data_IF_337318311760
#
_entry.id   IF_337318311760
#
_cell.length_a   1.000
_cell.length_b   1.000
_cell.length_c   1.000
_cell.angle_alpha   90.00
_cell.angle_beta   90.00
_cell.angle_gamma   90.00
#
_symmetry.space_group_name_H-M   'P 1'
#
loop_
_entity.id
_entity.type
_entity.pdbx_description
1 polymer ?
#
# COMPACT_ATOMS: atom_id res chain seq x y z
N UNK A 1 18.43 10.47 3.14
CA UNK A 1 16.83 10.84 2.88
C UNK A 1 16.64 9.58 1.72
N UNK A 2 15.20 9.61 1.83
CA UNK A 2 14.60 8.33 0.65
C UNK A 2 13.87 9.48 -0.11
N UNK A 3 13.71 8.36 -1.56
CA UNK A 3 13.00 9.33 -2.39
C UNK A 3 12.42 8.59 -3.40
N UNK A 4 11.40 8.51 -3.86
CA UNK A 4 10.26 7.45 -4.39
C UNK A 4 10.07 8.43 -5.32
N UNK A 5 10.23 7.30 -6.65
CA UNK A 5 10.33 8.33 -8.15
C UNK A 5 8.82 7.36 -8.90
N UNK A 6 8.60 8.34 -9.99
CA UNK A 6 7.52 7.64 -10.55
C UNK A 6 8.25 6.45 -11.29
N UNK A 7 7.09 5.22 -11.50
CA UNK A 7 7.61 3.78 -12.05
C UNK A 7 8.35 2.97 -10.35
N UNK A 8 8.58 3.06 -8.99
CA UNK A 8 9.00 2.64 -8.38
C UNK A 8 8.05 1.91 -7.20
N UNK A 9 8.18 1.05 -6.85
CA UNK A 9 7.97 0.23 -5.85
C UNK A 9 8.17 0.13 -4.53
N UNK A 10 8.12 0.82 -3.79
CA UNK A 10 8.86 0.93 -2.05
C UNK A 10 7.98 -0.24 -1.28
N UNK A 11 8.83 -1.52 -1.04
CA UNK A 11 8.21 -2.38 0.07
C UNK A 11 8.48 -2.29 1.22
N UNK A 12 7.87 -1.69 2.23
CA UNK A 12 8.12 -1.38 3.91
C UNK A 12 8.04 -2.56 4.62
N UNK A 13 9.05 -3.39 5.21
CA UNK A 13 9.26 -4.56 5.62
C UNK A 13 9.65 -4.18 7.38
N UNK A 14 9.22 -5.09 8.35
CA UNK A 14 9.74 -4.68 9.63
C UNK A 14 8.47 -5.69 10.18
N UNK A 15 8.96 -6.32 11.56
CA UNK A 15 7.82 -6.63 12.65
C UNK A 15 6.36 -5.72 12.99
N UNK A 16 5.35 -6.48 13.88
CA UNK A 16 4.63 -5.59 14.20
C UNK A 16 5.44 -4.41 15.22
N UNK A 17 4.20 -3.22 15.17
CA UNK A 17 4.75 -1.89 15.94
C UNK A 17 6.22 -1.35 15.62
N UNK A 18 6.80 -1.63 14.38
CA UNK A 18 8.10 -1.10 13.89
C UNK A 18 8.13 0.30 13.46
N UNK A 19 6.53 0.88 12.95
CA UNK A 19 6.15 1.91 12.81
C UNK A 19 5.80 1.92 11.24
N UNK A 20 5.67 1.13 10.75
CA UNK A 20 5.18 0.85 8.76
C UNK A 20 4.45 1.85 8.70
N UNK A 21 3.07 2.22 9.74
CA UNK A 21 1.64 2.68 9.70
C UNK A 21 1.96 3.82 9.77
N UNK A 22 2.93 4.58 10.96
CA UNK A 22 3.19 5.49 11.02
C UNK A 22 3.89 6.65 10.17
N UNK A 23 5.02 5.87 9.64
CA UNK A 23 5.83 6.18 8.28
C UNK A 23 4.86 6.92 7.25
N UNK A 24 3.73 5.52 7.05
CA UNK A 24 2.72 5.82 6.09
C UNK A 24 1.82 7.25 6.18
N UNK A 25 1.22 7.31 7.76
CA UNK A 25 0.54 8.47 7.95
C UNK A 25 1.22 9.87 7.67
N UNK A 26 3.03 9.78 8.00
CA UNK A 26 3.50 10.65 8.09
C UNK A 26 4.00 11.15 6.46
N UNK A 27 4.03 10.08 5.82
CA UNK A 27 4.01 10.24 4.30
C UNK A 27 2.75 11.06 3.38
N UNK A 28 1.53 10.86 4.05
CA UNK A 28 0.12 10.98 3.86
C UNK A 28 -0.13 13.16 4.55
N UNK A 29 1.21 13.01 5.16
CA UNK A 29 0.12 14.27 5.67
C UNK A 29 -0.43 14.14 6.50
N UNK A 30 -0.89 13.17 7.21
CA UNK A 30 -2.03 12.92 8.47
C UNK A 30 -1.09 13.08 9.52
N UNK A 31 0.13 12.93 9.63
CA UNK A 31 0.87 13.07 10.65
C UNK A 31 1.73 13.53 10.67
N UNK A 32 2.69 14.61 11.87
CA UNK A 32 3.77 15.98 11.87
C UNK A 32 5.01 14.63 11.69
N UNK A 33 5.81 14.51 11.25
CA UNK A 33 7.50 13.97 10.95
C UNK A 33 7.70 14.86 12.87
N UNK A 34 8.71 13.76 13.67
CA UNK A 34 9.09 14.73 14.94
C UNK A 34 10.40 14.82 14.11
N UNK A 35 10.93 14.85 12.67
CA UNK A 35 12.33 15.58 12.82
C UNK A 35 12.13 15.55 10.79
N UNK A 36 12.89 16.34 10.26
CA UNK A 36 12.88 16.51 8.74
C UNK A 36 11.60 16.62 8.35
N UNK A 37 11.79 16.67 6.48
CA UNK A 37 10.90 17.17 5.98
C UNK A 37 10.15 16.03 5.08
N UNK A 38 9.19 15.99 4.93
CA UNK A 38 8.54 15.22 3.69
C UNK A 38 8.13 16.41 2.14
N UNK A 39 8.54 16.17 1.12
CA UNK A 39 8.36 16.80 -0.16
C UNK A 39 7.34 15.71 -1.05
N UNK A 40 6.85 16.64 -1.90
CA UNK A 40 5.95 15.90 -2.74
C UNK A 40 6.62 16.54 -4.03
N UNK A 41 7.15 16.65 -5.22
CA UNK A 41 7.41 17.07 -6.33
C UNK A 41 8.12 18.03 -5.71
N UNK A 42 9.15 18.10 -4.92
CA UNK A 42 10.17 19.43 -4.36
C UNK A 42 9.19 20.70 -3.69
N UNK A 43 8.58 20.44 -3.14
CA UNK A 43 7.45 21.43 -2.13
C UNK A 43 7.56 20.65 -0.68
N UNK A 44 7.46 21.22 0.19
CA UNK A 44 6.75 20.65 1.18
C UNK A 44 5.38 20.50 1.58
N UNK A 45 5.25 19.39 2.30
CA UNK A 45 4.07 19.05 2.36
C UNK A 45 2.60 19.58 3.30
N UNK A 46 3.70 20.61 4.46
CA UNK A 46 3.20 21.08 5.22
C UNK A 46 2.64 23.06 4.23
N UNK A 47 3.38 23.24 3.17
CA UNK A 47 3.12 24.37 2.12
C UNK A 47 1.67 24.08 1.35
N UNK A 48 1.15 22.54 1.16
CA UNK A 48 0.56 22.28 0.36
C UNK A 48 -1.04 22.39 0.69
N UNK A 49 -1.90 22.85 0.13
CA UNK A 49 -3.52 22.30 0.56
C UNK A 49 -3.70 21.18 0.82
N UNK A 50 -4.39 20.85 1.23
CA UNK A 50 -5.62 19.35 1.87
C UNK A 50 -5.81 19.03 0.18
N UNK A 51 -6.23 19.78 -0.39
CA UNK A 51 -7.22 19.25 -2.03
C UNK A 51 -5.85 18.60 -2.75
N UNK A 52 -4.83 19.89 -2.34
CA UNK A 52 -3.44 19.12 -3.48
C UNK A 52 -2.30 18.31 -3.04
N UNK A 53 -2.37 17.69 -1.39
CA UNK A 53 -1.94 16.90 -1.00
C UNK A 53 -3.06 15.64 -1.72
N UNK A 54 -4.77 15.61 -1.28
CA UNK A 54 -4.89 13.95 -1.63
C UNK A 54 -5.31 14.27 -3.24
N UNK A 55 -5.24 14.84 -4.44
CA UNK A 55 -4.64 14.70 -5.80
C UNK A 55 -3.49 13.88 -5.78
N UNK A 56 -2.68 14.42 -4.93
CA UNK A 56 -1.28 13.69 -5.05
C UNK A 56 -0.56 12.37 -4.75
N UNK A 57 -1.18 12.20 -3.67
CA UNK A 57 -1.12 11.06 -2.73
C UNK A 57 -2.36 10.60 -2.08
N UNK A 58 -2.54 9.12 -2.48
CA UNK A 58 -3.70 8.33 -2.38
C UNK A 58 -3.46 7.19 -1.09
N UNK A 59 -4.38 6.76 -0.34
CA UNK A 59 -3.89 6.23 1.09
C UNK A 59 -5.29 5.20 1.18
N UNK A 60 -4.67 4.05 1.20
CA UNK A 60 -5.48 2.43 1.53
C UNK A 60 -4.89 1.97 3.18
N UNK A 61 -5.60 2.35 3.86
CA UNK A 61 -5.30 1.71 5.48
C UNK A 61 -5.62 0.93 5.48
N UNK A 62 -4.89 0.04 6.46
CA UNK A 62 -5.45 -1.67 6.85
C UNK A 62 -6.96 -1.67 7.35
N UNK A 63 -7.65 -0.94 7.99
CA UNK A 63 -9.19 -0.51 8.97
C UNK A 63 -9.55 0.50 7.65
N UNK A 64 -10.89 -0.33 7.22
CA UNK A 64 -11.73 0.57 7.13
C UNK A 64 -13.45 1.08 8.10
N UNK A 65 -13.70 1.61 8.21
CA UNK A 65 -14.46 1.99 8.92
C UNK A 65 -15.91 2.60 8.31
N UNK A 66 -16.96 1.90 8.16
CA UNK A 66 -18.17 2.35 7.36
C UNK A 66 -18.70 2.99 8.18
N UNK A 67 -18.61 4.69 7.69
CA UNK A 67 -19.70 5.53 8.52
C UNK A 67 -20.70 5.86 8.50
N UNK A 68 -20.77 5.98 7.10
CA UNK A 68 -22.18 6.04 6.56
C UNK A 68 -23.09 5.24 5.41
N UNK A 69 -24.16 4.41 5.69
CA UNK A 69 -24.99 3.91 4.63
C UNK A 69 -24.76 4.73 3.31
N UNK A 70 -23.96 3.68 2.39
CA UNK A 70 -23.50 3.88 1.28
C UNK A 70 -23.47 2.74 -0.12
N UNK A 71 -23.89 3.37 -1.18
CA UNK A 71 -23.56 1.74 -2.26
C UNK A 71 -22.31 2.16 -2.45
N UNK A 72 -21.65 0.63 -3.13
CA UNK A 72 -20.49 0.56 -3.72
C UNK A 72 -19.44 1.51 -4.92
N UNK A 73 -20.86 2.18 -5.66
CA UNK A 73 -20.25 3.08 -6.88
C UNK A 73 -20.62 4.20 -5.96
N UNK A 74 -21.02 4.61 -4.59
CA UNK A 74 -21.10 5.72 -4.25
C UNK A 74 -19.68 5.71 -3.37
N UNK A 75 -19.10 5.18 -2.66
CA UNK A 75 -18.24 4.90 -1.92
C UNK A 75 -16.59 4.86 -3.02
N UNK A 76 -16.84 4.67 -4.20
CA UNK A 76 -16.15 4.61 -5.06
C UNK A 76 -15.92 6.34 -6.12
N UNK A 77 -17.10 6.40 -5.57
CA UNK A 77 -16.86 8.09 -6.47
C UNK A 77 -16.36 9.10 -4.91
N UNK A 78 -15.92 8.91 -3.84
CA UNK A 78 -15.58 9.63 -2.64
C UNK A 78 -13.91 9.90 -3.79
N UNK A 79 -13.57 9.31 -4.64
CA UNK A 79 -11.91 8.98 -5.13
C UNK A 79 -12.87 10.49 -5.84
N UNK A 80 -13.39 10.70 -6.18
CA UNK A 80 -13.08 12.21 -6.92
C UNK A 80 -13.07 13.40 -6.27
N UNK A 81 -14.02 13.18 -5.01
CA UNK A 81 -13.69 14.49 -4.09
C UNK A 81 -12.66 15.28 -3.78
N UNK A 82 -11.44 14.96 -4.28
CA UNK A 82 -10.21 16.17 -4.21
C UNK A 82 -10.24 16.75 -5.68
N UNK A 83 -10.78 16.81 -6.32
CA UNK A 83 -10.86 17.30 -8.20
C UNK A 83 -12.07 17.91 -7.70
N UNK A 84 -13.22 18.07 -7.05
CA UNK A 84 -14.50 18.52 -7.05
C UNK A 84 -14.19 20.11 -7.00
N UNK A 85 -14.74 21.16 -7.01
CA UNK A 85 -14.87 22.43 -6.54
C UNK A 85 -15.91 22.12 -5.29
N UNK A 86 -16.19 23.05 -4.71
CA UNK A 86 -17.22 23.13 -2.97
C UNK A 86 -18.44 23.39 -4.13
N UNK A 87 -19.26 22.11 -3.48
CA UNK A 87 -20.50 22.33 -3.92
C UNK A 87 -20.56 21.81 -5.33
N UNK A 88 -19.85 21.42 -5.88
CA UNK A 88 -20.32 20.68 -7.19
C UNK A 88 -20.53 18.89 -6.92
N UNK A 89 -21.02 18.46 -7.73
CA UNK A 89 -21.39 17.39 -7.58
C UNK A 89 -20.55 16.18 -8.47
N UNK A 90 -20.20 15.38 -8.49
CA UNK A 90 -19.54 14.06 -9.92
C UNK A 90 -20.50 14.04 -11.25
N UNK A 91 -19.87 14.16 -11.97
CA UNK A 91 -20.26 14.51 -13.29
C UNK A 91 -20.31 13.35 -14.30
N UNK A 92 -21.03 12.86 -15.09
CA UNK A 92 -20.75 11.54 -15.94
C UNK A 92 -19.41 11.18 -16.14
N UNK A 93 -18.23 12.06 -15.68
CA UNK A 93 -16.72 11.56 -16.35
C UNK A 93 -16.06 10.96 -14.46
N UNK A 94 -16.86 11.19 -13.70
CA UNK A 94 -16.33 10.79 -12.50
C UNK A 94 -16.88 9.56 -12.43
N UNK A 95 -18.52 9.29 -12.38
CA UNK A 95 -19.05 7.73 -12.74
C UNK A 95 -17.95 6.75 -13.76
N UNK A 96 -17.97 7.68 -14.78
CA UNK A 96 -17.55 6.75 -15.83
C UNK A 96 -16.18 5.97 -15.06
N UNK A 97 -14.98 6.79 -14.66
CA UNK A 97 -13.85 6.70 -13.99
C UNK A 97 -13.83 5.59 -12.83
N UNK A 98 -15.32 5.93 -11.66
CA UNK A 98 -15.04 4.86 -10.33
C UNK A 98 -16.01 3.18 -11.35
N UNK A 99 -16.89 3.64 -12.15
CA UNK A 99 -17.21 2.13 -12.57
C UNK A 99 -16.07 1.43 -13.11
N UNK A 100 -14.97 2.19 -14.01
CA UNK A 100 -13.96 1.40 -14.69
C UNK A 100 -12.80 1.18 -13.61
N UNK A 101 -12.89 1.37 -12.11
CA UNK A 101 -12.01 1.44 -11.08
C UNK A 101 -12.60 0.09 -10.95
N UNK A 102 -14.32 0.11 -10.80
CA UNK A 102 -15.30 -1.18 -9.95
C UNK A 102 -14.70 -2.32 -10.72
N UNK A 103 -14.57 -2.40 -12.31
CA UNK A 103 -14.36 -3.32 -13.09
C UNK A 103 -13.12 -4.11 -12.79
N UNK A 104 -12.06 -3.02 -12.94
CA UNK A 104 -10.70 -3.60 -12.44
C UNK A 104 -10.24 -4.30 -11.31
N UNK A 105 -11.30 -4.08 -10.08
CA UNK A 105 -10.89 -4.91 -8.99
C UNK A 105 -12.29 -5.90 -8.63
N UNK A 106 -13.11 -5.89 -10.05
CA UNK A 106 -14.48 -7.22 -10.35
C UNK A 106 -15.23 -6.99 -8.70
N UNK A 107 -15.34 -5.50 -8.74
CA UNK A 107 -16.71 -5.17 -8.07
C UNK A 107 -17.70 -4.38 -9.19
N UNK A 108 -17.78 -4.91 -10.46
CA UNK A 108 -18.83 -3.54 -11.26
C UNK A 108 -19.82 -4.49 -11.08
N UNK A 109 -19.64 -5.49 -10.13
CA UNK A 109 -21.53 -6.46 -10.69
C UNK A 109 -21.94 -6.07 -9.20
N UNK A 110 -21.71 -5.80 -8.33
CA UNK A 110 -22.09 -5.10 -6.99
C UNK A 110 -22.11 -3.74 -6.98
N UNK A 111 -21.83 -2.81 -7.95
CA UNK A 111 -22.18 -1.06 -7.72
C UNK A 111 -23.22 -0.73 -7.01
N UNK A 112 -24.32 -1.26 -6.88
CA UNK A 112 -25.96 -0.73 -6.41
C UNK A 112 -25.76 -1.22 -4.92
N UNK A 113 -24.78 -2.50 -4.71
CA UNK A 113 -25.03 -2.91 -3.28
C UNK A 113 -24.37 -1.72 -2.27
N UNK A 114 -24.91 -2.16 -0.90
CA UNK A 114 -24.55 -1.39 0.38
C UNK A 114 -23.25 -1.91 0.59
N UNK A 115 -22.47 -1.26 1.25
CA UNK A 115 -20.73 -1.73 1.37
C UNK A 115 -21.02 -2.40 3.15
N UNK A 116 -22.13 -1.96 3.92
CA UNK A 116 -22.15 -3.51 5.19
C UNK A 116 -22.28 -4.75 4.89
N UNK A 117 -22.86 -4.93 3.90
CA UNK A 117 -23.29 -6.51 3.01
C UNK A 117 -21.77 -6.62 2.44
N UNK A 118 -20.98 -6.00 2.36
CA UNK A 118 -19.48 -6.60 1.78
C UNK A 118 -18.77 -7.46 2.73
N UNK A 119 -18.26 -8.87 2.21
CA UNK A 119 -17.02 -8.71 2.47
C UNK A 119 -15.84 -8.26 3.19
N UNK A 120 -14.65 -8.74 4.48
CA UNK A 120 -13.74 -8.40 4.21
C UNK A 120 -12.92 -8.18 3.19
N UNK A 121 -12.37 -8.93 2.04
CA UNK A 121 -12.04 -8.52 1.16
C UNK A 121 -12.81 -7.83 -0.13
N UNK A 122 -13.73 -8.03 -0.30
CA UNK A 122 -14.85 -6.97 -1.21
C UNK A 122 -14.76 -5.50 -0.49
N UNK A 123 -14.57 -5.14 0.69
CA UNK A 123 -14.41 -4.09 1.09
C UNK A 123 -12.75 -3.55 1.13
N UNK A 124 -11.75 -4.34 0.82
CA UNK A 124 -10.53 -4.14 0.61
C UNK A 124 -10.35 -3.64 -0.86
N UNK A 125 -11.04 -4.34 -2.07
CA UNK A 125 -10.95 -3.86 -2.76
C UNK A 125 -11.73 -2.95 -3.30
N UNK A 126 -12.63 -2.66 -2.64
CA UNK A 126 -13.27 -1.79 -2.86
C UNK A 126 -12.62 -0.29 -2.46
N UNK A 127 -11.59 -0.17 -1.41
CA UNK A 127 -10.74 0.57 -0.79
C UNK A 127 -9.88 1.28 -2.07
N UNK A 128 -9.61 0.14 -2.78
CA UNK A 128 -8.51 0.17 -3.94
C UNK A 128 -9.22 0.67 -5.52
N UNK A 129 -10.53 0.33 -5.25
CA UNK A 129 -11.20 1.31 -6.28
C UNK A 129 -11.50 2.78 -6.33
N UNK A 130 -11.75 2.84 -4.95
CA UNK A 130 -11.45 4.20 -4.64
C UNK A 130 -10.23 5.17 -4.84
N UNK A 131 -9.19 4.37 -4.52
CA UNK A 131 -7.83 4.84 -4.56
C UNK A 131 -7.84 5.21 -6.23
N UNK A 132 -8.10 3.96 -6.87
CA UNK A 132 -7.90 4.15 -8.82
C UNK A 132 -8.51 5.35 -9.33
N UNK A 133 -10.03 5.59 -8.15
CA UNK A 133 -10.87 6.30 -9.41
C UNK A 133 -10.12 7.61 -8.67
N UNK A 134 -9.71 7.98 -7.59
CA UNK A 134 -8.78 9.62 -6.55
C UNK A 134 -7.36 9.46 -8.05
N UNK A 135 -6.90 8.47 -8.61
CA UNK A 135 -6.11 8.64 -9.72
C UNK A 135 -5.09 9.53 -8.65
N UNK A 136 -4.85 9.11 -8.18
CA UNK A 136 -3.16 9.74 -7.10
C UNK A 136 -1.96 9.38 -7.93
N UNK A 137 -0.83 10.61 -7.85
CA UNK A 137 0.47 9.80 -8.72
C UNK A 137 1.40 9.21 -7.48
N UNK A 138 0.30 9.22 -6.12
CA UNK A 138 2.19 8.13 -5.39
C UNK A 138 0.55 7.28 -4.30
N UNK A 139 0.75 6.11 -4.47
CA UNK A 139 -0.25 5.23 -4.14
C UNK A 139 0.54 4.92 -2.57
N UNK A 140 -0.04 4.77 -1.04
CA UNK A 140 0.21 4.59 0.28
C UNK A 140 -0.73 3.43 0.45
N UNK A 141 0.27 2.40 0.66
CA UNK A 141 -0.90 0.92 0.90
C UNK A 141 -0.30 0.52 2.33
N UNK A 142 -1.20 0.39 3.26
CA UNK A 142 -0.96 -0.24 4.68
C UNK A 142 -1.61 -1.65 4.45
N UNK A 143 -0.89 -2.94 4.65
CA UNK A 143 -1.20 -4.35 4.30
C UNK A 143 -2.00 -4.44 3.16
N UNK A 144 -1.97 -4.30 1.96
CA UNK A 144 -3.34 -4.15 0.92
C UNK A 144 -3.44 -5.60 0.71
N UNK A 145 -2.91 -6.79 1.06
CA UNK A 145 -2.99 -8.08 0.53
C UNK A 145 -3.36 -8.47 1.73
N UNK A 146 -3.93 -7.89 3.09
CA UNK A 146 -4.79 -8.35 4.11
C UNK A 146 -6.29 -8.70 3.89
N UNK A 147 -6.44 -9.93 4.37
CA UNK A 147 -7.77 -10.05 4.23
C UNK A 147 -8.43 -10.53 2.57
N UNK A 148 -7.45 -11.28 2.12
CA UNK A 148 -7.57 -11.31 0.90
C UNK A 148 -7.12 -12.59 0.37
N UNK A 149 -7.79 -13.71 -0.45
CA UNK A 149 -7.41 -14.85 -0.59
C UNK A 149 -5.85 -14.67 -1.82
N UNK A 150 -5.20 -15.58 -1.69
CA UNK A 150 -4.39 -15.65 -2.80
C UNK A 150 -4.15 -14.95 -4.24
N UNK A 151 -5.68 -15.41 -5.07
CA UNK A 151 -5.96 -14.88 -6.18
C UNK A 151 -5.89 -13.22 -6.38
N UNK A 152 -6.74 -12.80 -5.10
CA UNK A 152 -7.12 -11.69 -5.14
C UNK A 152 -6.07 -10.68 -4.83
N UNK A 153 -4.71 -11.18 -3.93
CA UNK A 153 -3.53 -10.63 -3.13
C UNK A 153 -2.94 -10.33 -4.51
N UNK A 154 -2.28 -11.36 -5.65
CA UNK A 154 -2.19 -11.23 -6.66
C UNK A 154 -2.15 -10.26 -7.89
N UNK A 155 -3.64 -10.18 -7.86
CA UNK A 155 -4.34 -9.42 -8.56
C UNK A 155 -4.27 -7.77 -8.75
N UNK A 156 -4.57 -7.47 -7.07
CA UNK A 156 -4.21 -6.51 -6.62
C UNK A 156 -2.92 -5.87 -6.83
N UNK A 157 -1.59 -6.65 -6.65
CA UNK A 157 -0.07 -6.43 -6.82
C UNK A 157 -0.35 -6.17 -7.77
N UNK A 158 -0.47 -6.66 -9.34
CA UNK A 158 -0.33 -6.76 -10.18
C UNK A 158 -0.95 -5.32 -10.58
N UNK A 159 -2.45 -5.11 -10.33
CA UNK A 159 -2.97 -3.71 -10.09
C UNK A 159 -1.88 -2.39 -9.98
N UNK A 160 -1.25 -2.73 -8.77
CA UNK A 160 -0.33 -1.66 -8.51
C UNK A 160 0.83 -1.43 -9.42
N UNK A 161 1.54 -2.59 -9.86
CA UNK A 161 2.41 -2.97 -10.89
C UNK A 161 2.32 -2.13 -12.01
N UNK A 162 0.88 -2.43 -12.66
CA UNK A 162 0.48 -2.12 -13.75
C UNK A 162 0.32 -0.20 -13.69
N UNK A 163 0.18 0.31 -12.39
CA UNK A 163 -0.57 1.73 -12.24
C UNK A 163 1.24 2.37 -11.88
N UNK A 164 2.06 1.91 -11.66
CA UNK A 164 3.68 2.47 -11.70
C UNK A 164 3.76 2.49 -13.13
N UNK A 165 3.70 1.49 -13.66
CA UNK A 165 3.84 1.60 -15.01
C UNK A 165 3.41 2.69 -16.09
N UNK A 166 2.30 3.10 -15.36
CA UNK A 166 1.85 4.29 -15.92
C UNK A 166 2.43 5.05 -15.43
N UNK A 167 3.45 5.62 -14.93
CA UNK A 167 4.07 6.66 -14.50
C UNK A 167 4.06 7.21 -12.59
N UNK A 168 3.03 6.18 -12.32
CA UNK A 168 2.15 6.29 -10.75
C UNK A 168 3.64 5.96 -9.84
N UNK A 169 3.64 6.40 -8.44
CA UNK A 169 4.58 5.64 -7.60
C UNK A 169 3.59 4.92 -6.49
N UNK A 170 4.54 3.45 -5.56
CA UNK A 170 3.91 3.24 -4.95
C UNK A 170 4.51 2.76 -3.81
N UNK A 171 4.28 2.86 -2.62
CA UNK A 171 4.64 2.81 -1.04
C UNK A 171 4.05 1.60 -0.46
N UNK A 172 4.03 0.36 0.01
CA UNK A 172 3.30 -0.87 0.11
C UNK A 172 3.96 -0.98 1.78
N UNK A 173 3.21 -1.15 2.62
CA UNK A 173 4.01 -1.65 4.06
C UNK A 173 2.99 -2.97 3.35
N UNK A 174 4.65 -4.19 4.16
CA UNK A 174 4.13 -5.75 3.62
C UNK A 174 3.97 -6.50 4.77
N UNK A 175 4.03 -7.96 4.52
CA UNK A 175 4.22 -8.79 6.04
C UNK A 175 5.22 -9.84 5.29
N UNK A 176 4.41 -10.05 4.00
CA UNK A 176 5.09 -11.06 3.39
C UNK A 176 6.25 -10.77 2.38
N UNK A 177 7.97 -11.13 2.69
CA UNK A 177 8.71 -10.85 2.44
C UNK A 177 8.68 -11.89 1.03
N UNK A 178 8.17 -12.35 0.74
CA UNK A 178 8.08 -13.48 -0.71
C UNK A 178 7.48 -12.75 -1.35
N UNK A 179 6.21 -11.91 -1.05
CA UNK A 179 5.29 -10.38 -2.18
C UNK A 179 6.35 -9.37 -2.07
N UNK A 180 7.21 -8.86 -1.27
CA UNK A 180 7.92 -7.47 -1.30
C UNK A 180 9.29 -7.89 -1.92
N UNK A 181 9.45 -9.16 -2.25
CA UNK A 181 10.91 -9.65 -3.24
C UNK A 181 10.40 -10.07 -4.60
N UNK A 182 8.95 -10.19 -5.14
CA UNK A 182 8.54 -10.15 -5.86
C UNK A 182 7.80 -8.93 -6.97
N UNK A 183 7.67 -8.17 -5.97
CA UNK A 183 6.34 -6.76 -6.65
C UNK A 183 7.25 -5.80 -6.08
N UNK A 184 8.43 -5.72 -5.18
CA UNK A 184 8.96 -4.13 -4.88
C UNK A 184 10.05 -4.23 -5.98
N UNK A 185 10.18 -2.96 -6.42
CA UNK A 185 11.81 -2.52 -7.10
C UNK A 185 12.31 -2.01 -5.71
N UNK A 186 12.13 -1.37 -5.10
CA UNK A 186 13.34 -0.94 -3.32
C UNK A 186 12.18 -1.33 -1.91
N UNK A 187 13.28 -1.48 -1.51
CA UNK A 187 13.14 -1.81 -0.10
C UNK A 187 13.72 -0.88 1.24
N UNK A 188 12.45 -0.91 2.35
CA UNK A 188 12.39 0.19 3.42
C UNK A 188 12.79 -1.24 4.69
N UNK A 189 13.68 -1.48 5.19
CA UNK A 189 13.96 -2.58 6.42
C UNK A 189 13.70 -1.54 8.01
N UNK A 190 12.32 -1.78 8.10
CA UNK A 190 12.66 -0.82 9.87
C UNK A 190 12.81 -1.87 11.05
N UNK A 191 13.89 -2.39 11.38
CA UNK A 191 14.78 -2.78 12.53
C UNK A 191 13.92 -2.52 14.02
N UNK A 192 13.55 -3.98 15.15
CA UNK A 192 12.74 -3.09 16.31
C UNK A 192 13.80 -2.25 16.69
N UNK A 193 14.67 -2.27 16.49
CA UNK A 193 15.85 -0.74 17.40
C UNK A 193 15.54 0.75 16.99
N UNK A 194 15.02 0.46 15.87
CA UNK A 194 14.71 1.80 15.32
C UNK A 194 15.84 2.42 14.42
N UNK A 195 16.53 1.68 13.67
CA UNK A 195 17.07 1.86 12.86
C UNK A 195 16.86 1.11 11.46
N UNK A 196 17.12 2.05 10.25
CA UNK A 196 16.51 1.34 9.26
C UNK A 196 17.49 1.73 7.74
N UNK A 197 17.52 0.82 6.82
CA UNK A 197 18.25 0.53 5.85
C UNK A 197 17.20 0.28 4.70
N UNK A 198 17.82 1.17 3.38
CA UNK A 198 16.69 0.97 2.17
C UNK A 198 17.42 1.09 0.95
N UNK A 199 17.43 0.37 -0.13
CA UNK A 199 17.96 0.66 -1.67
C UNK A 199 16.81 -0.49 -2.22
N UNK A 200 17.73 -0.64 -3.52
CA UNK A 200 17.19 -1.74 -4.06
C UNK A 200 17.09 -2.89 -3.79
N UNK A 201 15.76 -3.73 -3.96
CA UNK A 201 14.99 -4.86 -3.62
C UNK A 201 16.12 -5.89 -3.62
N UNK A 202 16.72 -5.90 -4.75
CA UNK A 202 18.01 -7.08 -4.81
C UNK A 202 19.31 -6.96 -3.67
N UNK A 203 19.11 -6.01 -3.61
CA UNK A 203 20.59 -5.52 -2.27
C UNK A 203 19.77 -5.68 -1.19
N UNK A 204 18.57 -5.46 -0.61
CA UNK A 204 17.77 -5.15 0.59
C UNK A 204 17.70 -6.88 1.16
N UNK A 205 17.36 -7.81 0.27
CA UNK A 205 17.08 -8.79 0.16
C UNK A 205 17.97 -10.29 0.35
N UNK A 206 19.34 -9.69 1.46
CA UNK A 206 19.62 -10.54 2.21
C UNK A 206 19.21 -11.91 3.46
N UNK A 207 19.48 -12.86 3.84
CA UNK A 207 19.50 -13.85 4.78
C UNK A 207 20.05 -12.96 6.03
N UNK A 208 20.99 -12.27 6.20
CA UNK A 208 21.18 -11.84 7.36
C UNK A 208 20.84 -10.27 7.62
N UNK A 209 20.22 -9.95 6.94
CA UNK A 209 19.07 -8.38 7.01
C UNK A 209 17.84 -8.94 7.47
N UNK A 210 17.31 -10.08 6.82
CA UNK A 210 15.79 -10.64 6.68
C UNK A 210 16.27 -11.13 8.08
N UNK A 211 17.02 -12.03 8.70
CA UNK A 211 16.89 -12.55 10.04
C UNK A 211 17.18 -11.59 11.04
N UNK A 212 18.24 -10.43 11.05
CA UNK A 212 18.45 -9.44 12.07
C UNK A 212 17.03 -8.56 11.95
N UNK A 213 16.09 -8.40 10.81
CA UNK A 213 15.00 -8.00 10.78
C UNK A 213 13.84 -8.32 11.36
N UNK A 214 13.64 -9.88 11.66
CA UNK A 214 12.39 -10.97 11.87
C UNK A 214 13.08 -11.56 13.20
N UNK A 215 13.86 -11.53 13.50
CA UNK A 215 14.87 -12.23 14.61
C UNK A 215 14.49 -14.07 14.52
N UNK A 216 14.32 -14.11 13.27
CA UNK A 216 14.10 -15.43 12.80
C UNK A 216 15.08 -16.01 11.79
N UNK A 217 15.90 -17.49 12.03
CA UNK A 217 16.79 -18.05 10.95
C UNK A 217 16.09 -18.10 9.80
N UNK A 218 16.67 -18.13 8.81
CA UNK A 218 16.02 -18.17 7.21
C UNK A 218 16.70 -19.18 6.31
N UNK A 219 15.94 -19.48 5.54
CA UNK A 219 16.52 -20.14 4.27
C UNK A 219 16.12 -19.25 2.70
N UNK A 220 17.31 -19.63 2.21
CA UNK A 220 16.81 -18.74 0.74
C UNK A 220 17.39 -19.63 -0.48
N UNK A 221 15.95 -19.73 -1.45
CA UNK A 221 16.57 -20.53 -2.50
C UNK A 221 15.79 -19.41 -4.06
N UNK A 222 15.96 -19.99 -4.98
CA UNK A 222 14.82 -19.84 -6.30
C UNK A 222 14.09 -20.86 -6.84
N UNK A 223 13.11 -20.32 -6.77
CA UNK A 223 11.82 -20.74 -7.67
C UNK A 223 11.22 -20.32 -8.91
N UNK A 224 11.56 -20.33 -10.29
CA UNK A 224 11.13 -20.33 -11.33
C UNK A 224 11.45 -19.03 -11.45
N UNK A 225 13.22 -18.62 -10.87
CA UNK A 225 14.10 -17.69 -11.44
C UNK A 225 13.86 -16.58 -10.12
N UNK A 226 12.40 -16.42 -9.27
CA UNK A 226 12.33 -15.44 -8.30
C UNK A 226 12.97 -16.17 -7.09
N UNK A 227 13.39 -15.25 -6.39
CA UNK A 227 14.07 -15.58 -4.84
C UNK A 227 13.01 -15.46 -3.56
N UNK A 228 13.13 -16.68 -3.03
CA UNK A 228 12.14 -17.17 -2.04
C UNK A 228 12.84 -16.97 -0.44
N UNK A 229 11.87 -17.02 0.17
CA UNK A 229 12.71 -16.90 1.77
C UNK A 229 12.06 -17.92 2.02
N UNK A 230 12.06 -18.70 3.45
CA UNK A 230 11.43 -19.50 4.33
C UNK A 230 11.96 -19.50 5.66
N UNK A 231 11.19 -19.84 6.60
CA UNK A 231 11.52 -19.88 7.89
C UNK A 231 12.67 -21.42 8.17
N UNK A 232 13.55 -21.35 8.84
CA UNK A 232 14.11 -22.96 9.00
C UNK A 232 13.66 -23.28 10.47
N UNK A 233 13.08 -24.63 10.65
CA UNK A 233 12.47 -25.00 11.42
C UNK A 233 13.29 -24.64 12.90
N UNK A 234 13.13 -24.55 13.72
CA UNK A 234 13.22 -24.23 14.95
C UNK A 234 14.15 -25.27 15.21
N UNK A 235 15.72 -25.59 15.57
CA UNK A 235 16.15 -26.76 15.95
C UNK A 235 15.88 -26.78 17.22
N UNK A 236 15.78 -28.44 17.94
CA UNK A 236 14.83 -28.98 19.06
C UNK A 236 15.82 -28.60 20.15
N UNK A 237 16.83 -27.57 20.23
CA UNK A 237 17.28 -27.46 21.51
C UNK A 237 17.19 -25.95 22.25
N UNK A 238 15.83 -25.16 21.49
CA UNK A 238 15.58 -24.05 22.53
C UNK A 238 14.79 -24.23 23.30
N UNK A 239 14.10 -25.35 23.88
CA UNK A 239 13.25 -25.39 25.18
C UNK A 239 14.10 -25.62 26.23
N UNK A 240 13.72 -24.65 27.45
CA UNK A 240 14.24 -24.90 29.03
C UNK A 240 16.06 -24.53 28.76
N UNK A 241 16.07 -23.24 28.88
CA UNK A 241 16.46 -22.50 30.06
C UNK A 241 15.77 -21.09 30.44
#
# INVERSE_FOLDING_TARGET
>A
SLTVHTGERWGILGPNGAGKTTLLLTLAGLRKPRSGVVEVQGRPLHALSRAAIARGIGVVFQQHHDGFPSTVMETALMGRHPHLHAWAMEGPKDHALAAAALARVDLAHLRDRAVQTLSGGERQRLAFATLLTQSPTLFLLDEPTSHLDLHHQIALLELVTDETRRGHGAVLALHDINLAARYCTHLLLLYPQGDACWGQAADMLSVPALERLYDQPLASGSVDGLRVFLPKAASPHRQLE
#
